data_IF_931288002520
#
_entry.id   IF_931288002520
#
_cell.length_a   1.000
_cell.length_b   1.000
_cell.length_c   1.000
_cell.angle_alpha   90.00
_cell.angle_beta   90.00
_cell.angle_gamma   90.00
#
_symmetry.space_group_name_H-M   'P 1'
#
loop_
_entity.id
_entity.type
_entity.pdbx_description
1 polymer ?
#
# COMPACT_ATOMS: atom_id res chain seq x y z
N UNK A 1 27.15 3.62 -11.49
CA UNK A 1 25.93 3.89 -10.78
C UNK A 1 26.66 4.73 -9.55
N UNK A 2 25.49 5.88 -8.90
CA UNK A 2 25.93 6.88 -7.60
C UNK A 2 26.31 6.26 -6.29
N UNK A 3 26.28 6.85 -5.95
CA UNK A 3 26.70 5.99 -4.31
C UNK A 3 24.95 5.60 -3.95
N UNK A 4 24.97 4.40 -3.18
CA UNK A 4 24.06 4.08 -2.95
C UNK A 4 22.70 5.22 -1.56
N UNK A 5 22.16 5.55 -1.79
CA UNK A 5 21.23 5.97 -0.64
C UNK A 5 21.33 5.72 0.45
N UNK A 6 22.04 6.43 1.54
CA UNK A 6 21.97 5.98 3.29
C UNK A 6 20.63 6.51 3.67
N UNK A 7 19.62 5.08 4.34
CA UNK A 7 18.60 4.86 5.04
C UNK A 7 18.90 5.18 6.37
N UNK A 8 17.70 5.67 6.70
CA UNK A 8 17.58 5.86 8.57
C UNK A 8 16.21 5.15 8.84
N UNK A 9 15.97 4.19 9.64
CA UNK A 9 14.63 3.78 9.70
C UNK A 9 14.27 4.17 10.92
N UNK A 10 13.02 4.18 10.86
CA UNK A 10 11.78 5.02 12.34
C UNK A 10 10.90 3.64 12.28
N UNK A 11 10.50 3.17 13.39
CA UNK A 11 9.50 1.88 13.58
C UNK A 11 10.27 0.78 13.53
N UNK A 12 10.65 0.15 14.46
CA UNK A 12 11.31 -1.08 15.04
C UNK A 12 9.94 -2.08 15.17
N UNK A 13 8.67 -2.16 14.45
CA UNK A 13 7.72 -2.83 14.74
C UNK A 13 7.84 -4.22 13.88
N UNK A 14 6.78 -4.56 13.83
CA UNK A 14 6.54 -6.10 13.10
C UNK A 14 7.31 -6.38 11.51
N UNK A 15 6.94 -5.25 10.81
CA UNK A 15 7.14 -5.01 9.45
C UNK A 15 8.76 -4.88 9.44
N UNK A 16 9.37 -4.22 9.90
CA UNK A 16 10.85 -3.57 10.21
C UNK A 16 11.54 -4.88 9.66
N UNK A 17 11.83 -5.91 10.19
CA UNK A 17 12.63 -7.42 9.59
C UNK A 17 12.47 -7.44 8.44
N UNK A 18 11.32 -7.43 7.27
CA UNK A 18 10.91 -7.75 5.95
C UNK A 18 11.75 -6.81 5.64
N UNK A 19 11.86 -5.43 5.55
CA UNK A 19 13.22 -4.38 5.41
C UNK A 19 14.29 -4.44 5.74
N UNK A 20 14.58 -4.78 6.76
CA UNK A 20 15.86 -5.02 7.19
C UNK A 20 16.15 -6.07 6.31
N UNK A 21 15.78 -7.87 6.21
CA UNK A 21 16.38 -8.57 5.60
C UNK A 21 16.35 -8.43 3.74
N UNK A 22 15.49 -7.48 3.49
CA UNK A 22 15.65 -7.12 2.06
C UNK A 22 16.79 -6.05 1.71
N UNK A 23 16.89 -5.02 2.33
CA UNK A 23 17.74 -3.64 1.71
C UNK A 23 19.24 -4.31 1.38
N UNK A 24 19.59 -5.50 2.27
CA UNK A 24 21.04 -5.72 1.74
C UNK A 24 21.23 -6.58 0.84
N UNK A 25 20.09 -6.90 -0.11
CA UNK A 25 20.22 -7.54 -1.70
C UNK A 25 20.02 -6.37 -2.76
N UNK A 26 19.78 -5.11 -2.30
CA UNK A 26 19.84 -3.34 -2.90
C UNK A 26 20.72 -3.11 -3.13
N UNK A 27 21.15 -2.87 -4.29
CA UNK A 27 22.63 -2.32 -4.88
C UNK A 27 22.58 -0.63 -4.21
N UNK A 28 21.34 0.16 -4.02
CA UNK A 28 21.26 1.56 -4.45
C UNK A 28 20.64 2.03 -3.12
N UNK A 29 20.76 1.47 -1.89
CA UNK A 29 20.41 1.87 -0.91
C UNK A 29 21.28 1.12 0.70
N UNK A 30 21.57 1.66 1.31
CA UNK A 30 22.07 1.56 2.74
C UNK A 30 21.19 1.89 3.98
N UNK A 31 21.35 1.06 4.67
CA UNK A 31 20.72 1.63 5.81
C UNK A 31 21.72 1.96 7.00
N UNK A 32 21.95 2.62 7.64
CA UNK A 32 22.65 3.33 8.32
C UNK A 32 22.28 3.82 9.95
N UNK A 33 20.35 3.74 10.33
CA UNK A 33 20.22 3.85 11.62
C UNK A 33 19.13 3.17 11.59
N UNK A 34 18.74 3.18 12.76
CA UNK A 34 17.50 2.22 13.66
C UNK A 34 16.75 3.59 14.73
N UNK A 35 16.17 3.80 14.92
CA UNK A 35 15.11 4.80 15.65
C UNK A 35 14.01 3.83 16.31
N UNK A 36 13.09 4.64 17.27
CA UNK A 36 12.46 3.53 18.13
C UNK A 36 11.89 4.40 19.09
N UNK A 37 10.93 4.56 19.33
CA UNK A 37 9.93 5.35 20.79
C UNK A 37 10.42 4.32 22.10
N UNK A 38 10.72 3.49 21.52
CA UNK A 38 11.31 1.99 22.38
C UNK A 38 12.63 1.69 22.57
N UNK A 39 13.70 1.81 23.43
CA UNK A 39 15.08 2.04 22.75
C UNK A 39 15.27 0.64 22.97
N UNK A 40 14.72 -0.61 23.99
CA UNK A 40 14.53 -1.35 23.79
C UNK A 40 14.67 -2.47 22.36
N UNK A 41 13.78 -2.08 21.60
CA UNK A 41 13.01 -2.79 20.15
C UNK A 41 14.34 -2.05 19.46
N UNK A 42 14.30 -0.52 18.71
CA UNK A 42 15.20 -0.03 18.12
C UNK A 42 16.61 -0.80 18.55
N UNK A 43 17.28 -1.20 19.58
CA UNK A 43 18.76 -1.38 19.93
C UNK A 43 18.31 -3.35 19.46
N UNK A 44 17.23 -3.87 19.24
CA UNK A 44 17.33 -5.34 18.79
C UNK A 44 17.32 -5.16 17.71
N UNK A 45 16.72 -4.56 17.04
CA UNK A 45 16.39 -4.73 15.37
C UNK A 45 18.27 -3.64 15.25
N UNK A 46 18.57 -2.72 15.52
CA UNK A 46 19.62 -2.64 14.98
C UNK A 46 20.73 -3.53 15.05
N UNK A 47 20.95 -3.97 16.17
CA UNK A 47 21.96 -5.44 16.38
C UNK A 47 21.75 -6.42 15.25
N UNK A 48 20.50 -6.30 14.99
CA UNK A 48 20.36 -7.55 14.32
C UNK A 48 20.94 -7.14 12.36
N UNK A 49 20.78 -5.52 12.09
CA UNK A 49 20.94 -4.68 11.20
C UNK A 49 22.81 -4.28 10.96
N UNK A 50 23.34 -4.67 12.24
CA UNK A 50 24.42 -4.08 12.11
C UNK A 50 25.35 -2.65 12.21
N UNK A 51 23.82 -1.81 12.65
CA UNK A 51 23.91 -0.57 12.58
C UNK A 51 23.81 0.02 13.72
N UNK A 52 23.80 1.58 14.16
CA UNK A 52 23.82 1.88 15.72
C UNK A 52 22.03 2.30 15.38
N UNK A 53 21.62 1.73 17.07
CA UNK A 53 20.45 2.69 17.31
C UNK A 53 20.90 4.06 17.67
N UNK A 54 19.42 4.68 17.71
CA UNK A 54 19.33 6.05 17.98
C UNK A 54 18.08 6.27 18.53
N UNK A 55 17.63 7.87 18.81
CA UNK A 55 16.64 8.42 18.98
C UNK A 55 15.92 8.97 17.69
N UNK A 56 14.43 9.25 17.49
CA UNK A 56 14.12 9.58 15.93
C UNK A 56 14.97 10.79 16.32
N UNK A 57 15.10 12.17 16.59
CA UNK A 57 15.54 13.30 16.72
C UNK A 57 17.23 13.18 16.55
N UNK A 58 17.94 12.27 16.99
CA UNK A 58 19.43 12.22 16.13
C UNK A 58 19.25 11.39 15.39
N UNK A 59 18.58 10.87 14.99
CA UNK A 59 18.09 10.43 13.05
C UNK A 59 17.62 11.23 12.06
N UNK A 60 16.87 12.18 12.18
CA UNK A 60 16.32 13.19 11.25
C UNK A 60 17.65 14.20 11.62
N UNK A 61 18.53 14.50 12.67
CA UNK A 61 19.69 15.38 12.44
C UNK A 61 20.85 14.79 11.69
N UNK A 62 21.54 13.44 11.49
CA UNK A 62 21.98 12.66 10.76
C UNK A 62 22.51 13.03 9.62
N UNK A 63 23.87 13.22 9.22
CA UNK A 63 24.57 13.80 8.03
C UNK A 63 24.33 12.44 7.07
N UNK A 64 24.49 11.49 7.87
CA UNK A 64 24.71 10.37 7.04
C UNK A 64 23.02 9.30 7.08
N UNK A 65 22.03 9.91 6.92
CA UNK A 65 21.21 9.38 6.67
C UNK A 65 20.10 10.77 4.75
N UNK A 66 20.01 10.14 4.21
CA UNK A 66 19.54 11.09 3.11
C UNK A 66 17.62 10.61 2.73
N UNK A 67 17.24 9.33 3.11
CA UNK A 67 15.78 8.96 3.31
C UNK A 67 15.78 8.40 4.56
N UNK A 68 14.36 8.72 4.99
CA UNK A 68 14.08 8.23 6.52
C UNK A 68 12.72 7.13 6.10
N UNK A 69 12.87 6.24 6.52
CA UNK A 69 12.07 5.05 5.96
C UNK A 69 11.41 4.89 7.32
N UNK A 70 9.51 5.28 6.93
CA UNK A 70 8.75 5.20 7.78
C UNK A 70 7.64 4.19 8.23
N UNK A 71 8.17 3.29 9.75
CA UNK A 71 7.59 1.75 9.54
C UNK A 71 6.72 2.07 11.08
N UNK A 72 6.43 3.60 11.49
CA UNK A 72 5.89 3.62 12.36
C UNK A 72 4.16 3.03 12.38
N UNK A 73 3.50 3.73 13.42
CA UNK A 73 1.76 3.14 13.38
C UNK A 73 1.71 4.40 12.48
N UNK A 74 0.12 4.04 12.33
CA UNK A 74 -0.86 5.13 11.16
C UNK A 74 -0.74 6.29 11.61
N UNK A 75 -1.39 6.24 12.79
CA UNK A 75 -1.35 7.86 13.55
C UNK A 75 -0.15 8.71 13.33
N UNK A 76 1.03 8.06 13.52
CA UNK A 76 2.36 8.41 13.77
C UNK A 76 3.02 9.09 12.77
N UNK A 77 2.28 8.60 11.54
CA UNK A 77 3.12 8.88 10.18
C UNK A 77 3.20 10.08 9.81
N UNK A 78 2.24 10.90 9.90
CA UNK A 78 2.32 12.39 9.40
C UNK A 78 3.38 13.11 10.47
N UNK A 79 3.68 12.73 11.74
CA UNK A 79 4.26 13.58 12.61
C UNK A 79 5.81 13.26 12.09
N UNK A 80 6.03 11.74 12.10
CA UNK A 80 7.37 11.23 11.48
C UNK A 80 7.94 11.83 10.16
N UNK A 81 6.65 12.08 9.14
CA UNK A 81 7.41 12.39 8.07
C UNK A 81 7.25 14.03 7.43
N UNK A 82 6.52 14.73 8.55
CA UNK A 82 6.75 15.97 8.65
C UNK A 82 8.02 16.54 9.06
N UNK A 83 8.30 15.92 10.51
CA UNK A 83 9.90 15.66 11.12
C UNK A 83 11.09 15.67 10.29
N UNK A 84 10.93 14.09 9.61
CA UNK A 84 11.98 13.88 8.86
C UNK A 84 12.10 14.69 7.24
N UNK A 85 10.81 15.79 6.91
CA UNK A 85 11.01 16.52 5.78
C UNK A 85 11.80 18.04 6.32
N UNK A 86 11.41 18.23 7.55
CA UNK A 86 11.64 19.61 7.90
C UNK A 86 13.48 19.49 8.35
N UNK A 87 13.55 18.19 8.20
CA UNK A 87 15.29 17.95 8.40
C UNK A 87 15.91 17.61 7.15
N UNK A 88 15.02 18.31 6.01
CA UNK A 88 15.85 18.47 4.59
C UNK A 88 15.51 16.98 4.15
N UNK A 89 14.94 15.52 4.52
CA UNK A 89 15.35 13.93 4.57
C UNK A 89 13.98 13.55 3.29
N UNK A 90 14.23 12.96 2.66
CA UNK A 90 13.16 12.03 1.87
C UNK A 90 12.21 11.12 2.54
N UNK A 91 11.14 10.71 2.38
CA UNK A 91 10.68 10.01 3.27
C UNK A 91 10.01 9.18 2.23
N UNK A 92 10.27 7.65 2.84
CA UNK A 92 9.35 6.39 2.16
C UNK A 92 8.63 5.76 3.56
N UNK A 93 7.31 6.01 3.19
CA UNK A 93 6.29 5.42 4.04
C UNK A 93 5.99 4.12 4.30
N UNK A 94 4.63 3.44 5.31
CA UNK A 94 3.94 2.24 5.41
C UNK A 94 2.85 3.00 4.92
N UNK A 95 2.28 2.13 4.11
CA UNK A 95 0.04 2.40 3.95
C UNK A 95 -0.31 2.10 5.62
N UNK A 96 -1.52 3.65 5.93
CA UNK A 96 -1.25 4.48 4.54
C UNK A 96 -0.83 5.52 4.21
N UNK A 97 -0.63 6.29 3.96
CA UNK A 97 0.30 7.35 3.58
C UNK A 97 0.20 8.54 5.02
N UNK A 98 -0.64 9.02 5.22
CA UNK A 98 -1.29 8.88 6.70
C UNK A 98 -2.35 8.36 7.28
N UNK A 99 -3.04 8.95 8.57
CA UNK A 99 -4.48 8.56 9.07
C UNK A 99 -5.52 8.89 8.30
N UNK A 100 -5.01 10.01 7.17
CA UNK A 100 -6.19 11.00 6.69
C UNK A 100 -5.77 11.63 5.60
N UNK A 101 -6.80 11.90 5.30
CA UNK A 101 -6.19 12.96 3.77
C UNK A 101 -5.65 14.71 3.80
N UNK A 102 -6.45 14.47 5.15
CA UNK A 102 -5.92 16.25 5.91
C UNK A 102 -4.51 16.48 5.81
N UNK A 103 -4.04 15.17 6.96
CA UNK A 103 -2.49 15.02 7.31
C UNK A 103 -1.80 14.74 6.04
N UNK A 104 -2.51 13.80 5.23
CA UNK A 104 -1.77 13.52 3.99
C UNK A 104 -1.18 14.65 2.95
N UNK A 105 -2.21 15.45 2.84
CA UNK A 105 -2.21 16.59 1.67
C UNK A 105 -1.02 17.32 2.31
N UNK A 106 -1.10 17.31 4.07
CA UNK A 106 0.21 18.69 4.39
C UNK A 106 1.37 17.98 4.62
N UNK A 107 1.59 16.69 4.02
CA UNK A 107 3.26 16.01 4.11
C UNK A 107 3.42 16.38 3.13
N UNK A 108 2.35 16.39 1.51
CA UNK A 108 3.00 16.55 0.63
C UNK A 108 2.81 17.81 0.12
N UNK A 109 2.30 18.79 0.53
CA UNK A 109 2.42 20.12 0.45
C UNK A 109 4.23 20.31 0.85
N UNK A 110 4.11 20.06 2.37
CA UNK A 110 5.64 20.18 3.18
C UNK A 110 6.75 19.73 2.38
N UNK A 111 6.71 18.71 1.46
CA UNK A 111 7.47 18.15 0.96
C UNK A 111 8.18 18.59 -0.63
N UNK A 112 6.61 19.11 -1.14
CA UNK A 112 6.99 20.22 -2.53
C UNK A 112 7.78 21.74 -2.03
N UNK A 113 7.11 22.09 -0.73
CA UNK A 113 8.08 23.39 -0.32
C UNK A 113 9.43 23.11 0.11
N UNK A 114 9.52 21.81 0.87
CA UNK A 114 11.28 21.70 1.25
C UNK A 114 11.91 20.80 -0.24
N UNK A 115 11.66 20.75 -1.37
CA UNK A 115 11.97 20.09 -2.38
C UNK A 115 12.35 18.74 -1.85
N UNK A 116 11.73 17.82 -1.25
CA UNK A 116 12.14 16.49 -1.48
C UNK A 116 10.84 15.65 -1.70
N UNK A 117 11.16 14.23 -1.89
CA UNK A 117 10.45 13.04 -2.72
C UNK A 117 10.01 12.43 -1.41
N UNK A 118 8.55 12.23 -1.51
CA UNK A 118 7.80 11.05 -0.68
C UNK A 118 7.49 10.05 -1.50
N UNK A 119 7.57 9.06 -0.86
CA UNK A 119 7.09 7.58 -1.40
C UNK A 119 6.64 6.67 -0.28
N UNK A 120 5.83 5.66 -0.86
CA UNK A 120 4.51 5.13 0.22
C UNK A 120 4.29 3.52 -0.18
N UNK A 121 4.46 2.94 0.87
CA UNK A 121 3.63 1.34 0.53
C UNK A 121 2.19 1.45 0.14
N UNK A 122 2.12 0.64 -0.68
CA UNK A 122 2.47 -0.88 -1.32
C UNK A 122 2.90 -1.03 -2.36
N UNK A 123 4.47 -1.37 -2.17
CA UNK A 123 5.47 -1.87 -3.16
C UNK A 123 5.41 -3.07 -3.73
N UNK A 124 4.36 -3.74 -3.32
CA UNK A 124 3.92 -5.09 -3.61
C UNK A 124 3.70 -5.16 -5.43
N UNK A 125 2.85 -4.20 -5.72
CA UNK A 125 2.41 -4.05 -7.02
C UNK A 125 3.65 -3.56 -8.38
N UNK A 126 4.54 -3.67 -7.30
CA UNK A 126 6.47 -3.19 -8.20
C UNK A 126 6.77 -5.20 -8.74
N UNK A 127 6.26 -6.03 -8.21
CA UNK A 127 6.31 -7.60 -8.47
C UNK A 127 5.67 -8.20 -9.58
N UNK A 128 6.37 -8.96 -9.79
CA UNK A 128 5.78 -9.83 -11.07
C UNK A 128 4.53 -9.90 -11.16
N UNK A 129 3.64 -10.01 -9.84
CA UNK A 129 2.18 -10.89 -10.07
C UNK A 129 1.46 -9.12 -10.96
N UNK A 130 1.22 -7.90 -10.40
CA UNK A 130 0.72 -6.73 -10.79
C UNK A 130 1.34 -6.53 -12.01
N UNK A 131 2.55 -6.62 -12.06
CA UNK A 131 3.60 -6.05 -13.46
C UNK A 131 3.44 -7.08 -14.33
N UNK A 132 3.11 -7.94 -14.35
CA UNK A 132 3.03 -9.15 -15.57
C UNK A 132 1.49 -9.23 -16.12
N UNK A 133 0.58 -8.84 -15.13
CA UNK A 133 -0.69 -8.21 -15.83
C UNK A 133 -0.90 -6.84 -16.57
N UNK A 134 -0.05 -6.06 -15.95
CA UNK A 134 -0.06 -4.55 -16.42
C UNK A 134 0.43 -4.78 -17.90
N UNK A 135 1.43 -5.52 -17.98
CA UNK A 135 2.53 -5.66 -19.48
C UNK A 135 1.56 -6.28 -20.41
N UNK A 136 0.64 -7.55 -19.94
CA UNK A 136 -0.60 -8.33 -21.19
C UNK A 136 -1.20 -6.71 -21.23
N UNK A 137 -1.84 -5.75 -20.73
CA UNK A 137 -2.88 -4.96 -20.50
C UNK A 137 -1.97 -4.57 -21.40
N UNK A 138 -0.91 -3.73 -21.17
CA UNK A 138 -0.47 -2.77 -22.00
C UNK A 138 -0.17 -2.62 -23.92
N UNK A 139 0.12 -4.33 -23.57
CA UNK A 139 0.35 -4.89 -24.99
C UNK A 139 -0.83 -4.83 -25.95
N UNK A 140 -1.98 -5.07 -25.22
CA UNK A 140 -3.34 -4.75 -25.94
C UNK A 140 -3.97 -6.15 -25.74
N UNK A 141 -3.50 -7.05 -25.32
CA UNK A 141 -3.77 -8.53 -25.01
C UNK A 141 -5.60 -9.12 -24.95
N UNK A 142 -5.87 -7.82 -23.82
CA UNK A 142 -7.79 -8.14 -23.40
C UNK A 142 -8.15 -7.16 -24.57
N UNK A 143 -7.70 -6.25 -25.51
CA UNK A 143 -8.60 -5.02 -26.59
C UNK A 143 -8.47 -3.96 -25.59
N UNK A 144 -9.63 -3.24 -25.47
CA UNK A 144 -9.80 -2.09 -24.72
C UNK A 144 -10.19 -2.76 -23.50
N UNK A 145 -9.73 -2.39 -22.37
CA UNK A 145 -10.38 -2.71 -21.29
C UNK A 145 -11.86 -2.14 -20.88
N UNK A 146 -13.07 -2.68 -19.99
CA UNK A 146 -14.47 -2.35 -19.96
C UNK A 146 -14.86 -2.01 -18.64
N UNK A 147 -14.22 -2.89 -17.63
CA UNK A 147 -14.51 -2.87 -16.31
C UNK A 147 -13.48 -3.62 -15.49
N UNK A 148 -13.39 -3.69 -14.04
CA UNK A 148 -12.54 -4.78 -13.19
C UNK A 148 -13.58 -5.03 -12.13
N UNK A 149 -13.30 -6.22 -11.34
CA UNK A 149 -13.74 -6.93 -10.23
C UNK A 149 -12.39 -6.50 -9.33
N UNK A 150 -12.92 -6.53 -7.85
CA UNK A 150 -11.77 -6.47 -6.91
C UNK A 150 -12.53 -6.73 -5.44
N UNK A 151 -11.96 -8.11 -5.17
CA UNK A 151 -12.65 -8.79 -4.03
C UNK A 151 -11.82 -9.19 -2.90
N UNK A 152 -11.53 -8.48 -1.64
CA UNK A 152 -11.15 -9.07 -0.38
C UNK A 152 -11.81 -9.37 0.82
N UNK A 153 -11.48 -10.93 1.06
CA UNK A 153 -12.41 -11.77 1.72
C UNK A 153 -11.88 -12.37 2.91
N UNK A 154 -11.99 -12.29 4.14
CA UNK A 154 -11.81 -13.03 5.62
C UNK A 154 -12.77 -13.50 6.41
N UNK A 155 -13.03 -14.12 7.15
CA UNK A 155 -13.97 -14.43 8.42
C UNK A 155 -13.46 -13.11 9.63
N UNK A 156 -12.32 -12.15 9.83
CA UNK A 156 -11.69 -11.31 10.35
C UNK A 156 -10.85 -11.93 11.25
N UNK A 157 -9.57 -10.98 11.45
CA UNK A 157 -8.33 -11.03 12.35
C UNK A 157 -8.28 -11.25 13.43
N UNK A 158 -9.67 -11.16 14.27
CA UNK A 158 -9.44 -11.44 15.41
C UNK A 158 -9.45 -13.87 15.62
N UNK A 159 -9.80 -14.18 14.65
CA UNK A 159 -9.13 -15.30 14.22
C UNK A 159 -7.50 -16.46 14.51
N UNK A 160 -6.98 -15.27 14.12
CA UNK A 160 -5.55 -15.71 13.75
C UNK A 160 -4.93 -14.41 14.58
N UNK A 161 -4.74 -13.26 14.92
CA UNK A 161 -4.41 -12.20 15.28
C UNK A 161 -4.77 -11.97 16.68
N UNK A 162 -3.23 -11.86 17.93
CA UNK A 162 -3.50 -12.50 19.29
C UNK A 162 -4.08 -10.87 20.21
N UNK A 163 -4.25 -9.49 19.30
CA UNK A 163 -4.82 -8.36 20.03
C UNK A 163 -5.08 -7.77 18.53
N UNK A 164 -6.27 -8.52 17.84
CA UNK A 164 -6.70 -7.64 16.73
C UNK A 164 -7.66 -6.00 16.72
N UNK A 165 -8.32 -5.89 17.88
CA UNK A 165 -8.94 -4.94 17.94
C UNK A 165 -8.53 -3.41 17.48
N UNK A 166 -7.18 -3.43 16.86
CA UNK A 166 -6.92 -2.23 16.00
C UNK A 166 -7.43 -2.05 14.47
N UNK A 167 -7.81 -3.06 14.61
CA UNK A 167 -8.50 -3.62 13.06
C UNK A 167 -10.23 -2.77 12.83
N UNK A 168 -10.90 -2.11 14.28
CA UNK A 168 -12.01 -2.70 14.27
C UNK A 168 -12.25 -1.05 15.03
N UNK A 169 -11.32 -0.60 15.20
CA UNK A 169 -11.60 1.04 15.33
C UNK A 169 -11.40 2.18 14.54
N UNK A 170 -11.99 3.00 14.33
CA UNK A 170 -11.42 4.36 14.00
C UNK A 170 -10.41 4.51 13.02
N UNK A 171 -9.82 4.20 11.62
CA UNK A 171 -8.95 4.34 10.72
C UNK A 171 -8.51 2.89 10.35
N UNK A 172 -9.65 1.49 10.83
CA UNK A 172 -9.24 0.29 10.39
C UNK A 172 -10.70 0.36 9.66
N UNK A 173 -10.85 -1.28 9.86
CA UNK A 173 -11.59 -1.96 9.07
C UNK A 173 -10.95 -2.30 7.40
N UNK A 174 -11.69 -3.28 6.48
CA UNK A 174 -11.33 -3.81 5.53
C UNK A 174 -10.48 -3.20 4.54
N UNK A 175 -10.95 -2.42 4.37
CA UNK A 175 -11.40 -0.72 3.20
C UNK A 175 -9.72 -0.33 3.54
N UNK A 176 -9.76 0.02 5.16
CA UNK A 176 -8.45 1.14 5.10
C UNK A 176 -7.43 -0.09 5.72
N UNK A 177 -7.40 -1.00 5.74
CA UNK A 177 -6.83 -2.10 6.02
C UNK A 177 -5.77 -2.79 4.47
N UNK A 178 -7.16 -3.06 3.61
CA UNK A 178 -6.80 -3.87 2.40
C UNK A 178 -6.65 -3.06 1.06
N UNK A 179 -7.73 -1.70 1.03
CA UNK A 179 -7.62 -1.26 0.10
C UNK A 179 -6.57 -0.74 -0.55
N UNK A 180 -5.50 -0.29 0.14
CA UNK A 180 -3.75 0.06 -0.40
C UNK A 180 -3.75 -0.91 -1.50
N UNK A 181 -3.54 -1.74 -1.15
CA UNK A 181 -2.96 -3.10 -1.98
C UNK A 181 -3.99 -3.04 -3.26
N UNK A 182 -5.32 -3.40 -3.03
CA UNK A 182 -6.40 -3.36 -4.27
C UNK A 182 -6.45 -2.10 -5.39
N UNK A 183 -6.72 -1.30 -4.50
CA UNK A 183 -6.82 0.55 -5.30
C UNK A 183 -5.22 0.80 -5.88
N UNK A 184 -4.36 1.18 -5.42
CA UNK A 184 -2.98 0.49 -5.77
C UNK A 184 -2.84 -0.19 -7.32
N UNK A 185 -3.35 -1.51 -7.33
CA UNK A 185 -3.22 -2.51 -8.27
C UNK A 185 -4.13 -2.19 -9.37
N UNK A 186 -5.60 -1.88 -8.99
CA UNK A 186 -6.66 -1.05 -9.71
C UNK A 186 -6.54 0.47 -10.52
N UNK A 187 -5.34 1.01 -10.17
CA UNK A 187 -4.86 2.21 -10.80
C UNK A 187 -3.58 2.20 -11.53
N UNK A 188 -2.87 1.03 -10.93
CA UNK A 188 -1.93 0.54 -11.77
C UNK A 188 -1.98 -0.22 -13.19
N UNK A 189 -3.38 -1.07 -12.93
CA UNK A 189 -3.85 -1.36 -14.06
C UNK A 189 -4.74 -0.15 -15.04
N UNK A 190 -5.54 0.38 -14.93
CA UNK A 190 -6.80 1.62 -15.55
C UNK A 190 -6.24 2.92 -15.30
N UNK A 191 -5.24 3.25 -14.13
CA UNK A 191 -5.30 4.82 -13.64
C UNK A 191 -6.45 5.09 -12.81
N UNK A 192 -6.10 6.60 -12.27
CA UNK A 192 -6.99 7.39 -11.44
C UNK A 192 -8.29 6.99 -11.41
N UNK A 193 -8.76 6.77 -10.15
CA UNK A 193 -10.75 7.10 -10.03
C UNK A 193 -11.02 8.62 -9.94
N UNK A 194 -12.03 8.84 -10.56
CA UNK A 194 -12.35 10.16 -10.89
C UNK A 194 -13.60 10.11 -9.66
N UNK A 195 -14.45 9.00 -9.78
CA UNK A 195 -16.02 9.01 -8.51
C UNK A 195 -16.22 7.46 -8.33
N UNK A 196 -17.13 7.66 -6.92
CA UNK A 196 -17.15 6.21 -6.39
C UNK A 196 -18.87 6.60 -6.17
N UNK A 197 -18.95 5.67 -5.59
CA UNK A 197 -20.69 5.04 -4.98
C UNK A 197 -20.31 3.72 -4.34
N UNK A 198 -21.32 3.60 -3.21
CA UNK A 198 -21.02 2.62 -2.45
C UNK A 198 -21.83 1.83 -1.44
N UNK A 199 -21.80 1.16 -0.34
CA UNK A 199 -22.38 0.80 1.11
C UNK A 199 -21.76 0.03 1.52
N UNK A 200 -22.04 -0.09 2.80
CA UNK A 200 -21.13 -0.57 4.03
C UNK A 200 -22.00 -1.06 4.95
N UNK A 201 -21.39 -1.86 5.34
CA UNK A 201 -22.46 -2.56 6.74
C UNK A 201 -21.22 -3.04 7.96
N UNK A 202 -21.66 -3.49 9.62
CA UNK A 202 -21.31 -3.92 10.50
C UNK A 202 -22.39 -5.14 11.20
N UNK A 203 -22.23 -6.14 10.67
CA UNK A 203 -23.57 -6.61 10.99
C UNK A 203 -23.19 -7.75 12.36
N UNK A 204 -21.99 -7.81 13.13
CA UNK A 204 -21.64 -7.84 13.94
C UNK A 204 -21.22 -6.82 14.87
N UNK A 205 -21.52 -6.64 16.05
CA UNK A 205 -21.28 -5.29 16.75
C UNK A 205 -20.39 -5.72 17.70
N UNK A 206 -19.58 -6.88 18.04
CA UNK A 206 -19.05 -7.55 18.26
C UNK A 206 -17.82 -8.59 17.89
N UNK A 207 -16.85 -8.62 18.16
CA UNK A 207 -15.74 -9.98 18.25
C UNK A 207 -15.12 -10.65 19.21
N UNK A 208 -14.96 -11.87 18.86
CA UNK A 208 -14.01 -12.46 19.89
C UNK A 208 -12.85 -13.11 20.19
N UNK A 209 -11.43 -12.06 20.37
CA UNK A 209 -10.48 -13.05 19.56
C UNK A 209 -9.82 -14.57 20.22
N UNK A 210 -9.71 -15.31 18.93
CA UNK A 210 -9.68 -16.60 18.54
C UNK A 210 -8.14 -17.06 19.13
N UNK A 211 -7.59 -16.36 19.15
CA UNK A 211 -5.91 -16.75 19.44
C UNK A 211 -4.93 -16.11 20.67
N UNK A 212 -3.94 -16.95 20.83
CA UNK A 212 -2.82 -16.09 21.48
C UNK A 212 -3.80 -15.82 23.42
N UNK A 213 -2.93 -15.35 24.41
CA UNK A 213 -3.19 -15.17 25.82
C UNK A 213 -4.93 -14.97 26.06
N UNK A 214 -4.94 -13.90 25.29
CA UNK A 214 -6.36 -13.13 25.13
C UNK A 214 -7.84 -14.12 24.61
N UNK A 215 -7.34 -15.01 23.77
CA UNK A 215 -8.23 -15.94 23.60
C UNK A 215 -9.77 -15.79 24.28
N UNK A 216 -10.71 -16.42 23.73
CA UNK A 216 -12.25 -15.65 24.53
C UNK A 216 -12.69 -14.15 25.05
N UNK A 217 -11.66 -13.33 24.63
CA UNK A 217 -11.87 -11.78 24.86
C UNK A 217 -13.01 -11.19 23.78
N UNK A 218 -13.63 -11.21 24.36
CA UNK A 218 -14.65 -10.05 23.60
C UNK A 218 -14.01 -8.62 23.13
N UNK A 219 -14.50 -8.28 22.42
CA UNK A 219 -14.19 -6.32 21.97
C UNK A 219 -15.32 -6.27 20.65
N UNK A 220 -15.49 -4.49 21.17
CA UNK A 220 -16.80 -3.99 19.94
C UNK A 220 -16.23 -3.83 19.20
N UNK A 221 -16.79 -3.42 17.65
CA UNK A 221 -16.79 -3.40 16.38
C UNK A 221 -17.03 -1.88 16.26
N UNK A 222 -16.32 -0.76 15.89
CA UNK A 222 -16.43 0.74 15.83
C UNK A 222 -16.42 1.47 14.49
N UNK A 223 -16.44 0.42 13.31
CA UNK A 223 -16.25 0.99 11.45
C UNK A 223 -16.91 -0.44 10.90
N UNK A 224 -17.16 0.28 9.43
CA UNK A 224 -17.36 -1.19 8.60
C UNK A 224 -16.68 -2.26 8.66
N UNK A 225 -17.33 -3.16 8.67
CA UNK A 225 -16.61 -4.34 8.35
C UNK A 225 -16.69 -5.19 7.05
N UNK A 226 -18.09 -5.14 6.18
CA UNK A 226 -17.93 -5.19 4.87
C UNK A 226 -18.68 -3.65 3.83
N UNK A 227 -17.64 -3.62 3.08
CA UNK A 227 -17.70 -2.26 1.96
C UNK A 227 -17.93 -2.81 0.64
N UNK A 228 -18.93 -2.26 0.09
CA UNK A 228 -19.36 -2.83 -1.50
C UNK A 228 -19.02 -1.54 -2.34
N UNK A 229 -18.47 -1.43 -3.41
CA UNK A 229 -18.52 0.01 -4.29
C UNK A 229 -18.34 -0.28 -5.57
N UNK A 230 -18.95 0.89 -6.76
CA UNK A 230 -18.60 1.30 -7.92
C UNK A 230 -17.66 2.19 -7.93
N UNK A 231 -16.42 2.40 -8.75
CA UNK A 231 -15.10 2.98 -8.83
C UNK A 231 -15.13 3.31 -10.21
N UNK A 232 -15.29 4.51 -10.62
CA UNK A 232 -15.53 5.17 -11.99
C UNK A 232 -13.99 5.70 -12.08
N UNK A 233 -13.29 5.16 -13.29
CA UNK A 233 -11.91 5.79 -13.33
C UNK A 233 -12.07 6.86 -14.74
N UNK A 234 -11.27 7.40 -14.57
CA UNK A 234 -10.64 8.65 -15.72
C UNK A 234 -10.86 8.38 -17.09
N UNK A 235 -10.33 6.69 -17.52
CA UNK A 235 -10.40 6.09 -19.08
C UNK A 235 -11.69 5.74 -19.28
N UNK A 236 -12.56 5.91 -18.08
CA UNK A 236 -13.89 5.61 -18.18
C UNK A 236 -14.51 3.92 -18.06
N UNK A 237 -13.54 3.14 -17.24
CA UNK A 237 -13.52 2.09 -16.84
C UNK A 237 -14.46 2.13 -15.69
N UNK A 238 -15.15 0.90 -15.29
CA UNK A 238 -15.64 0.57 -13.93
C UNK A 238 -15.17 -0.30 -13.17
N UNK A 239 -14.95 -0.16 -12.18
CA UNK A 239 -14.83 -1.44 -11.12
C UNK A 239 -15.46 -1.71 -9.98
N UNK A 240 -15.70 -2.65 -9.90
CA UNK A 240 -16.71 -3.21 -8.43
C UNK A 240 -15.84 -4.23 -7.08
N UNK A 241 -16.12 -3.29 -6.30
CA UNK A 241 -14.94 -3.22 -5.30
C UNK A 241 -15.57 -4.04 -4.20
N UNK A 242 -15.40 -5.25 -3.67
CA UNK A 242 -15.76 -5.37 -2.61
C UNK A 242 -14.54 -5.67 -0.98
N UNK A 243 -14.47 -5.40 0.19
CA UNK A 243 -13.54 -5.75 1.31
C UNK A 243 -14.70 -6.08 2.43
N UNK A 244 -14.14 -7.32 2.66
CA UNK A 244 -15.37 -7.83 4.44
C UNK A 244 -14.40 -8.45 4.98
N UNK A 245 -14.72 -7.95 6.21
CA UNK A 245 -13.95 -9.60 7.62
C UNK A 245 -15.07 -9.80 7.84
N UNK A 246 -16.38 -10.09 7.18
CA UNK A 246 -17.44 -11.14 7.61
C UNK A 246 -17.95 -12.31 6.58
N UNK A 247 -16.91 -12.61 5.73
CA UNK A 247 -17.05 -13.61 4.60
C UNK A 247 -16.03 -14.84 4.86
N UNK A 248 -16.27 -15.67 5.05
CA UNK A 248 -15.57 -17.10 5.33
C UNK A 248 -15.17 -17.56 4.09
N UNK A 249 -15.63 -17.29 2.83
CA UNK A 249 -15.12 -17.92 1.93
C UNK A 249 -15.84 -18.04 0.62
N UNK A 250 -15.16 -17.38 -0.40
CA UNK A 250 -15.47 -17.32 -1.66
C UNK A 250 -14.93 -17.72 -3.12
N UNK A 251 -15.58 -17.92 -4.10
CA UNK A 251 -15.36 -18.22 -5.17
C UNK A 251 -15.06 -17.02 -6.17
N UNK A 252 -14.72 -15.78 -5.39
CA UNK A 252 -14.75 -14.57 -6.06
C UNK A 252 -12.81 -14.79 -6.58
N UNK A 253 -12.73 -13.70 -7.68
CA UNK A 253 -11.32 -13.80 -8.37
C UNK A 253 -10.66 -12.92 -6.93
N UNK A 254 -9.37 -12.54 -6.91
CA UNK A 254 -8.64 -11.26 -6.31
C UNK A 254 -8.84 -10.30 -6.94
N UNK A 255 -8.41 -10.12 -8.33
CA UNK A 255 -8.50 -8.97 -9.15
C UNK A 255 -8.90 -9.70 -10.24
N UNK A 256 -10.06 -9.24 -11.02
CA UNK A 256 -10.38 -9.38 -12.73
C UNK A 256 -10.23 -8.29 -13.40
N UNK A 257 -10.14 -8.28 -14.49
CA UNK A 257 -9.84 -7.31 -15.83
C UNK A 257 -10.95 -7.15 -16.65
N UNK A 258 -11.35 -7.31 -17.37
CA UNK A 258 -12.03 -7.96 -18.32
C UNK A 258 -12.05 -6.37 -19.67
N UNK A 259 -11.87 -6.92 -21.03
CA UNK A 259 -11.49 -5.94 -21.99
C UNK A 259 -12.80 -6.85 -23.21
N UNK A 260 -12.38 -6.04 -24.29
CA UNK A 260 -13.28 -6.51 -25.80
C UNK A 260 -12.97 -7.95 -26.30
N UNK A 261 -11.03 -8.22 -25.89
CA UNK A 261 -10.94 -9.43 -26.43
C UNK A 261 -10.50 -10.51 -25.76
N UNK A 262 -10.95 -10.19 -24.44
CA UNK A 262 -10.46 -11.01 -23.42
C UNK A 262 -10.52 -10.90 -22.16
N UNK A 263 -10.22 -11.51 -21.08
CA UNK A 263 -10.06 -10.90 -19.71
C UNK A 263 -8.79 -11.34 -18.99
N UNK A 264 -7.98 -10.74 -18.27
CA UNK A 264 -6.85 -10.82 -16.95
C UNK A 264 -7.71 -11.34 -15.70
N UNK A 265 -7.42 -12.60 -15.05
CA UNK A 265 -7.36 -12.89 -13.69
C UNK A 265 -5.83 -12.43 -13.42
N UNK A 266 -5.91 -11.65 -11.86
CA UNK A 266 -4.40 -11.07 -11.08
C UNK A 266 -4.63 -12.39 -9.96
N UNK A 267 -3.37 -12.43 -9.29
CA UNK A 267 -3.49 -12.63 -8.11
C UNK A 267 -3.63 -11.87 -6.70
N UNK A 268 -3.24 -11.92 -5.63
CA UNK A 268 -3.44 -11.17 -4.77
C UNK A 268 -2.52 -10.40 -4.62
N UNK A 269 -3.02 -9.14 -4.78
CA UNK A 269 -1.93 -7.60 -4.78
C UNK A 269 -1.10 -7.58 -3.08
N UNK A 270 -1.30 -8.29 -2.21
CA UNK A 270 -0.78 -8.36 -1.04
C UNK A 270 0.40 -8.99 -0.97
N UNK A 271 0.27 -9.86 -2.16
CA UNK A 271 2.00 -9.98 -2.31
C UNK A 271 2.30 -9.65 -3.56
N UNK A 272 3.65 -9.95 -3.50
CA UNK A 272 4.62 -9.90 -4.94
C UNK A 272 4.27 -10.12 -6.18
N UNK A 273 4.31 -11.46 -6.37
CA UNK A 273 4.10 -12.61 -7.04
C UNK A 273 2.98 -13.20 -7.16
N UNK A 274 3.10 -13.98 -7.87
CA UNK A 274 1.51 -14.55 -8.14
C UNK A 274 1.42 -15.60 -10.01
N UNK A 275 0.50 -16.16 -10.29
CA UNK A 275 0.36 -16.50 -11.37
C UNK A 275 -0.74 -15.55 -11.93
N UNK A 276 -0.95 -15.07 -13.27
CA UNK A 276 -1.43 -14.31 -14.04
C UNK A 276 -1.75 -15.12 -14.93
N UNK A 277 -3.20 -15.34 -15.15
CA UNK A 277 -3.94 -15.79 -16.11
C UNK A 277 -4.46 -15.00 -17.53
N UNK A 278 -4.63 -15.62 -18.54
CA UNK A 278 -5.54 -14.83 -19.56
C UNK A 278 -6.56 -15.26 -20.38
N UNK A 279 -7.81 -14.86 -20.27
CA UNK A 279 -9.41 -15.89 -21.00
C UNK A 279 -8.80 -15.56 -22.38
N UNK A 280 -9.05 -16.74 -23.33
CA UNK A 280 -9.15 -16.54 -24.54
C UNK A 280 -9.98 -17.52 -24.83
N UNK A 281 -10.23 -18.66 -25.13
CA UNK A 281 -11.29 -20.06 -24.97
C UNK A 281 -11.55 -20.60 -23.83
N UNK A 282 -10.29 -20.34 -22.79
CA UNK A 282 -10.14 -20.91 -21.64
C UNK A 282 -9.38 -20.03 -20.81
N UNK A 283 -8.99 -20.23 -19.56
CA UNK A 283 -8.06 -19.81 -18.63
C UNK A 283 -6.54 -20.34 -18.82
N UNK A 284 -5.65 -19.54 -19.18
CA UNK A 284 -4.31 -19.74 -19.24
C UNK A 284 -3.23 -18.77 -18.59
N UNK A 285 -2.38 -19.71 -17.86
CA UNK A 285 -1.20 -18.98 -17.48
C UNK A 285 -0.37 -18.08 -18.47
N UNK A 286 -0.58 -17.11 -17.70
CA UNK A 286 0.84 -16.42 -18.26
C UNK A 286 2.22 -16.42 -17.80
N UNK A 287 3.17 -16.71 -18.93
CA UNK A 287 4.61 -16.37 -18.23
C UNK A 287 5.25 -15.10 -17.25
N UNK A 288 5.82 -15.38 -16.56
CA UNK A 288 6.22 -13.46 -16.06
C UNK A 288 7.06 -12.79 -17.36
N UNK A 289 5.93 -11.41 -17.26
CA UNK A 289 6.20 -10.62 -18.30
C UNK A 289 7.35 -9.26 -17.71
N UNK A 290 6.87 -8.90 -16.65
CA UNK A 290 7.72 -7.75 -16.50
C UNK A 290 7.22 -8.20 -14.98
N UNK A 291 7.78 -6.64 -13.96
CA UNK A 291 8.16 -6.82 -12.59
C UNK A 291 9.39 -7.17 -12.21
N UNK A 292 9.55 -6.75 -11.03
CA UNK A 292 10.81 -7.21 -10.40
C UNK A 292 10.40 -8.72 -9.54
N UNK A 293 11.72 -9.31 -9.83
CA UNK A 293 11.70 -11.02 -9.57
C UNK A 293 11.81 -10.98 -8.40
N UNK A 294 11.81 -11.63 -7.09
CA UNK A 294 11.98 -12.09 -6.10
C UNK A 294 11.96 -10.60 -5.26
N UNK A 295 11.34 -9.94 -5.39
CA UNK A 295 10.37 -8.20 -4.92
C UNK A 295 10.44 -9.15 -3.45
N UNK A 296 10.86 -7.62 -2.64
CA UNK A 296 10.11 -7.71 -1.32
C UNK A 296 9.79 -6.24 -1.20
N UNK A 297 9.78 -6.30 0.49
CA UNK A 297 9.49 -5.06 0.98
C UNK A 297 10.61 -3.89 0.86
N UNK A 298 10.89 -2.83 0.33
CA UNK A 298 11.98 -1.89 -0.06
C UNK A 298 12.01 -1.99 -1.55
N UNK A 299 11.57 -2.61 -2.20
CA UNK A 299 11.89 -2.28 -3.39
C UNK A 299 11.19 -1.19 -4.21
N UNK A 300 10.27 -0.76 -3.71
CA UNK A 300 9.75 0.80 -3.79
C UNK A 300 10.32 1.75 -3.01
N UNK A 301 11.14 1.36 -2.17
CA UNK A 301 12.54 2.53 -1.63
C UNK A 301 13.39 2.26 -2.74
N UNK A 302 13.86 1.24 -2.88
CA UNK A 302 14.96 1.35 -4.16
C UNK A 302 14.49 1.89 -5.62
N UNK A 303 13.52 1.45 -6.16
CA UNK A 303 12.82 2.19 -7.25
C UNK A 303 12.68 3.83 -7.17
N UNK A 304 12.48 4.67 -5.75
CA UNK A 304 12.11 5.62 -5.53
C UNK A 304 13.72 6.85 -5.44
N UNK A 305 14.61 5.78 -5.21
CA UNK A 305 16.26 5.94 -4.84
C UNK A 305 16.77 6.28 -5.95
N UNK A 306 16.08 5.38 -7.03
CA UNK A 306 16.63 5.39 -8.45
C UNK A 306 16.44 6.70 -8.89
N UNK A 307 14.88 6.94 -8.86
CA UNK A 307 14.30 7.76 -9.81
C UNK A 307 15.07 9.03 -9.09
N UNK A 308 15.28 9.47 -7.83
CA UNK A 308 15.93 10.66 -7.03
C UNK A 308 16.93 10.50 -7.87
N UNK A 309 18.05 9.96 -8.18
CA UNK A 309 19.08 10.02 -8.74
C UNK A 309 19.20 10.34 -10.25
N UNK A 310 17.51 10.13 -10.88
CA UNK A 310 17.74 9.91 -12.76
C UNK A 310 16.87 11.22 -12.82
N UNK A 311 16.75 11.54 -11.58
CA UNK A 311 15.35 12.70 -11.80
C UNK A 311 14.39 12.43 -12.65
N UNK A 312 13.86 11.37 -12.35
CA UNK A 312 12.37 10.43 -12.99
C UNK A 312 11.25 10.74 -12.44
N UNK A 313 9.75 10.42 -12.27
CA UNK A 313 8.91 9.71 -11.33
C UNK A 313 9.53 8.58 -10.72
N UNK A 314 8.69 8.35 -9.75
CA UNK A 314 9.04 6.61 -9.17
C UNK A 314 7.40 6.13 -9.07
N UNK A 315 7.32 5.22 -8.95
CA UNK A 315 6.17 4.14 -9.07
C UNK A 315 5.49 4.53 -7.69
N UNK A 316 5.54 4.04 -6.63
CA UNK A 316 5.27 4.52 -5.31
C UNK A 316 5.22 5.78 -5.22
N UNK A 317 4.67 6.65 -5.42
CA UNK A 317 4.62 8.17 -4.66
C UNK A 317 3.76 8.32 -4.18
N UNK A 318 3.97 9.41 -3.17
CA UNK A 318 3.26 10.18 -2.20
C UNK A 318 1.81 10.43 -3.10
N UNK A 319 1.85 10.47 -4.29
CA UNK A 319 0.61 11.03 -4.76
C UNK A 319 -0.34 10.46 -5.56
N UNK A 320 -0.20 9.03 -5.61
CA UNK A 320 -0.26 7.79 -5.94
C UNK A 320 -1.21 7.26 -4.48
N UNK A 321 -0.29 7.44 -3.18
CA UNK A 321 -0.75 7.19 -1.85
C UNK A 321 -1.77 7.90 -1.85
N UNK A 322 -1.74 9.15 -1.79
CA UNK A 322 -2.49 10.26 -1.31
C UNK A 322 -3.95 9.88 -2.26
N UNK A 323 -3.94 9.90 -3.59
CA UNK A 323 -5.25 9.46 -4.24
C UNK A 323 -6.06 8.38 -3.96
N UNK A 324 -4.80 7.01 -3.82
CA UNK A 324 -5.60 5.90 -3.16
C UNK A 324 -6.69 5.89 -1.94
N UNK A 325 -5.53 6.62 -0.94
CA UNK A 325 -6.48 7.67 0.02
C UNK A 325 -7.48 8.24 0.34
N UNK A 326 -7.18 9.19 -0.55
CA UNK A 326 -8.94 9.94 -0.97
C UNK A 326 -10.15 8.59 -1.47
N UNK A 327 -9.89 8.34 -2.10
CA UNK A 327 -10.53 7.00 -3.26
C UNK A 327 -11.63 6.28 -1.57
N UNK A 328 -10.42 5.71 -0.88
CA UNK A 328 -10.92 5.05 0.58
C UNK A 328 -11.86 5.73 1.28
N UNK A 329 -11.48 7.24 1.92
CA UNK A 329 -12.20 8.47 2.43
C UNK A 329 -13.26 8.17 1.70
N UNK A 330 -13.41 8.40 0.13
CA UNK A 330 -14.79 9.26 -0.40
C UNK A 330 -15.61 7.72 -0.55
N UNK A 331 -15.15 6.77 -0.14
CA UNK A 331 -16.08 5.39 -0.79
C UNK A 331 -16.61 5.29 0.30
N UNK A 332 -16.15 5.12 1.32
CA UNK A 332 -16.52 5.15 3.00
C UNK A 332 -17.74 6.61 3.52
N UNK A 333 -17.38 7.42 2.97
CA UNK A 333 -18.23 9.15 2.64
C UNK A 333 -19.44 8.56 1.67
N UNK A 334 -19.47 8.66 0.60
CA UNK A 334 -20.44 7.91 -0.14
C UNK A 334 -21.33 6.85 0.34
N UNK A 335 -21.17 5.82 1.15
CA UNK A 335 -21.89 5.19 1.50
C UNK A 335 -22.64 5.35 3.06
N UNK A 336 -22.03 6.47 3.53
CA UNK A 336 -22.69 7.16 4.72
C UNK A 336 -23.48 7.76 4.26
N UNK A 337 -23.73 8.93 3.07
CA UNK A 337 -24.63 9.78 2.72
C UNK A 337 -25.15 9.18 1.62
N UNK A 338 -25.31 8.08 1.40
CA UNK A 338 -25.91 7.36 0.05
C UNK A 338 -25.85 7.83 -1.21
N UNK A 339 -24.87 8.78 -1.34
CA UNK A 339 -24.58 9.62 -2.82
C UNK A 339 -23.61 8.80 -3.51
N UNK A 340 -23.39 9.58 -4.97
CA UNK A 340 -22.21 9.16 -5.36
C UNK A 340 -21.29 10.18 -5.22
N UNK A 341 -20.15 10.01 -4.78
CA UNK A 341 -19.11 10.86 -4.49
C UNK A 341 -17.67 11.39 -5.28
N UNK A 342 -17.43 12.78 -5.92
CA UNK A 342 -16.27 12.79 -6.66
C UNK A 342 -14.96 12.78 -5.77
N UNK A 343 -13.93 12.07 -6.49
CA UNK A 343 -12.48 12.23 -5.93
C UNK A 343 -12.02 13.51 -6.32
N UNK A 344 -11.61 13.91 -5.02
CA UNK A 344 -10.95 15.49 -5.23
C UNK A 344 -9.38 15.39 -5.55
N UNK A 345 -8.77 14.34 -5.28
CA UNK A 345 -7.02 13.99 -5.71
C UNK A 345 -7.25 13.68 -7.35
N UNK A 346 -6.08 13.54 -7.49
CA UNK A 346 -5.36 12.58 -8.64
C UNK A 346 -4.41 12.17 -9.00
N UNK A 347 -3.66 10.97 -9.73
CA UNK A 347 -2.63 10.80 -9.56
C UNK A 347 -2.55 10.28 -11.15
N UNK A 348 -1.37 10.00 -11.82
CA UNK A 348 -0.85 9.86 -12.94
C UNK A 348 -0.77 8.15 -13.03
N UNK A 349 -1.35 7.46 -13.62
CA UNK A 349 -1.19 5.69 -14.12
C UNK A 349 0.87 5.87 -13.94
N UNK A 350 1.55 4.52 -12.76
CA UNK A 350 2.64 4.86 -12.81
C UNK A 350 3.47 3.92 -14.20
N UNK A 351 4.15 4.75 -14.46
CA UNK A 351 5.13 3.63 -15.22
C UNK A 351 5.27 2.32 -15.19
N UNK A 352 5.57 1.20 -15.75
CA UNK A 352 5.69 -0.08 -15.72
C UNK A 352 7.09 -0.53 -15.26
N UNK A 353 7.31 -1.58 -14.27
CA UNK A 353 8.63 -2.19 -14.08
C UNK A 353 8.87 -2.60 -15.22
N UNK A 354 9.53 -2.37 -16.41
CA UNK A 354 10.48 -3.38 -17.10
C UNK A 354 11.35 -4.45 -16.99
N UNK A 355 11.28 -5.31 -17.65
CA UNK A 355 11.79 -6.94 -17.37
C UNK A 355 13.19 -6.76 -17.85
#
# INVERSE_FOLDING_TARGET
>A
MGEPMRIGLIGAGNISGQYVNTLPRLDNVVLTRIADLDPAKASALASKAEVPACTPDELYAASDVDIVLNLTIPLAHAEVALAAIGAGKHVYGEKPLAADTAAAKSILDAAAAAGVVVGCAPDTVLGTGVQTARASLDAGDIGVPVAATAFMTTPGHERWHPSPEFYYEPGGGPLLDMGPYYLTALVTLLGPVRRVVGMSSAPRATRVIGSGPRAGTTFPVRVATHVTGVLEHVGGELSTLMMSFDIWGAQLPRIEVYGTEGSLSVPDPNNFDGTVQIFRDDWVDLPVLAGYPDAGRGFGLADMTRSIVDGTPHRADGKLAYHVLDVMECLLRAAETGTSVRIGSTCERPAAVTA
#
